data_IF_645990619439
#
_entry.id   IF_645990619439
#
_cell.length_a   1.000
_cell.length_b   1.000
_cell.length_c   1.000
_cell.angle_alpha   90.00
_cell.angle_beta   90.00
_cell.angle_gamma   90.00
#
_symmetry.space_group_name_H-M   'P 1'
#
loop_
_entity.id
_entity.type
_entity.pdbx_description
1 polymer ?
#
# COMPACT_ATOMS: atom_id res chain seq x y z
N UNK A 1 18.50 1.19 42.53
CA UNK A 1 18.01 1.94 41.78
C UNK A 1 17.38 1.28 40.94
N UNK A 2 15.72 1.58 40.70
CA UNK A 2 15.05 1.33 39.56
C UNK A 2 14.93 2.07 38.58
N UNK A 3 15.39 1.53 37.56
CA UNK A 3 15.81 1.95 36.39
C UNK A 3 14.14 2.05 36.01
N UNK A 4 13.68 3.64 35.81
CA UNK A 4 12.20 3.90 35.38
C UNK A 4 12.05 3.39 33.84
N UNK A 5 11.46 1.99 33.51
CA UNK A 5 11.24 1.81 32.20
C UNK A 5 10.32 2.97 31.66
N UNK A 6 10.61 4.02 30.63
CA UNK A 6 9.94 4.91 29.68
C UNK A 6 9.48 3.58 28.75
N UNK A 7 8.22 4.01 28.73
CA UNK A 7 7.81 3.18 27.76
C UNK A 7 8.10 3.90 26.27
N UNK A 8 8.95 2.95 25.20
CA UNK A 8 9.55 3.49 24.21
C UNK A 8 8.55 4.40 22.54
N UNK A 9 7.08 3.87 23.48
CA UNK A 9 5.91 4.54 22.32
C UNK A 9 5.89 5.65 22.98
N UNK A 10 6.20 6.01 24.11
CA UNK A 10 5.67 7.93 24.35
C UNK A 10 6.85 8.57 24.36
N UNK A 11 8.17 8.35 24.43
CA UNK A 11 9.87 9.04 24.55
C UNK A 11 9.63 9.45 23.07
N UNK A 12 9.27 8.20 21.61
CA UNK A 12 10.05 8.99 20.57
C UNK A 12 8.75 9.14 19.79
N UNK A 13 9.18 10.59 18.75
CA UNK A 13 7.59 10.90 17.87
C UNK A 13 8.11 10.05 16.60
N UNK A 14 7.70 9.47 16.49
CA UNK A 14 7.40 7.96 15.40
C UNK A 14 7.72 9.06 13.86
N UNK A 15 6.65 9.64 13.69
CA UNK A 15 6.61 10.08 12.68
C UNK A 15 7.55 11.21 12.06
N UNK A 16 8.42 11.87 13.44
CA UNK A 16 9.69 12.54 13.17
C UNK A 16 10.56 11.39 12.68
N UNK A 17 10.69 10.70 13.32
CA UNK A 17 11.89 9.48 12.89
C UNK A 17 11.46 8.93 11.62
N UNK A 18 9.86 8.90 10.96
CA UNK A 18 10.18 8.33 9.78
C UNK A 18 10.12 9.20 8.42
N UNK A 19 10.05 10.60 8.97
CA UNK A 19 10.55 11.85 8.09
C UNK A 19 11.96 11.63 7.60
N UNK A 20 12.53 11.54 9.08
CA UNK A 20 14.14 11.36 8.86
C UNK A 20 14.77 10.61 8.06
N UNK A 21 13.90 9.20 8.20
CA UNK A 21 13.92 7.86 7.27
C UNK A 21 13.86 8.15 5.79
N UNK A 22 12.31 9.05 5.62
CA UNK A 22 12.65 9.12 4.27
C UNK A 22 13.59 10.03 3.23
N UNK A 23 14.24 10.84 4.23
CA UNK A 23 15.05 11.94 3.71
C UNK A 23 16.96 11.31 3.21
N UNK A 24 17.18 9.91 3.87
CA UNK A 24 18.10 9.05 3.95
C UNK A 24 18.15 7.75 2.69
N UNK A 25 16.56 7.84 2.37
CA UNK A 25 16.52 6.59 1.44
C UNK A 25 16.71 7.22 -0.31
N UNK A 26 17.98 6.27 -0.81
CA UNK A 26 18.95 6.10 -1.46
C UNK A 26 17.71 6.30 -2.92
N UNK A 27 16.46 5.50 -3.19
CA UNK A 27 15.48 5.81 -3.93
C UNK A 27 14.23 6.73 -3.91
N UNK A 28 14.29 7.46 -4.71
CA UNK A 28 13.19 8.12 -5.29
C UNK A 28 11.72 6.67 -5.61
N UNK A 29 10.54 6.38 -4.65
CA UNK A 29 9.46 5.97 -5.18
C UNK A 29 8.66 6.74 -5.45
N UNK A 30 9.13 6.98 -7.16
CA UNK A 30 8.16 8.64 -7.81
C UNK A 30 7.37 7.83 -9.01
N UNK A 31 6.73 8.34 -9.64
CA UNK A 31 5.69 8.11 -10.40
C UNK A 31 6.29 7.22 -11.86
N UNK A 32 7.59 8.22 -11.90
CA UNK A 32 8.50 7.51 -13.01
C UNK A 32 9.62 6.42 -12.80
N UNK A 33 9.88 6.08 -11.78
CA UNK A 33 10.61 4.38 -11.37
C UNK A 33 9.50 3.52 -11.63
N UNK A 34 7.94 3.68 -11.38
CA UNK A 34 7.11 2.81 -10.75
C UNK A 34 6.29 3.03 -12.48
N UNK A 35 6.12 3.43 -12.94
CA UNK A 35 5.72 3.19 -14.36
C UNK A 35 6.85 2.92 -15.49
N UNK A 36 8.45 3.21 -15.28
CA UNK A 36 8.92 2.03 -15.97
C UNK A 36 9.08 0.90 -15.19
N UNK A 37 8.74 0.65 -13.96
CA UNK A 37 9.06 -1.37 -13.17
C UNK A 37 7.72 -1.82 -13.49
N UNK A 38 6.85 -1.21 -14.16
CA UNK A 38 5.14 -1.81 -14.32
C UNK A 38 5.25 -2.85 -15.05
N UNK A 39 6.00 -2.19 -16.43
CA UNK A 39 6.46 -3.34 -17.41
C UNK A 39 7.15 -4.63 -17.49
N UNK A 40 7.92 -4.82 -16.08
CA UNK A 40 8.15 -6.21 -15.77
C UNK A 40 7.78 -6.58 -14.52
N UNK A 41 6.97 -5.76 -13.50
CA UNK A 41 6.54 -5.96 -12.42
C UNK A 41 5.10 -7.32 -12.40
N UNK A 42 5.59 -8.32 -12.91
CA UNK A 42 4.60 -9.30 -12.67
C UNK A 42 4.02 -9.92 -11.56
N UNK A 43 3.13 -9.60 -11.26
CA UNK A 43 2.12 -10.13 -10.28
C UNK A 43 2.18 -11.91 -10.58
N UNK A 44 3.04 -12.87 -9.76
CA UNK A 44 2.86 -13.76 -10.57
C UNK A 44 0.79 -15.01 -10.62
N UNK A 45 0.80 -15.33 -11.49
CA UNK A 45 -0.42 -15.26 -11.69
C UNK A 45 -0.78 -16.64 -11.24
N UNK A 46 0.33 -17.68 -10.16
CA UNK A 46 -0.13 -18.53 -9.27
C UNK A 46 -0.54 -17.78 -8.12
N UNK A 47 -1.32 -18.59 -7.15
CA UNK A 47 -1.93 -18.64 -6.16
C UNK A 47 -0.94 -18.03 -5.17
N UNK A 48 -1.62 -16.37 -5.22
CA UNK A 48 -0.28 -15.81 -4.40
C UNK A 48 -0.51 -15.65 -2.52
N UNK A 49 -0.24 -16.76 -1.92
CA UNK A 49 0.32 -16.90 -0.58
C UNK A 49 -0.15 -15.80 0.06
N UNK A 50 1.02 -14.25 -0.20
CA UNK A 50 0.83 -13.17 0.41
C UNK A 50 -1.02 -13.12 0.73
N UNK A 51 -1.29 -12.91 -0.71
CA UNK A 51 -3.02 -12.32 -1.01
C UNK A 51 -3.44 -12.92 -0.17
N UNK A 52 -3.66 -13.83 -0.31
CA UNK A 52 -4.69 -15.06 0.69
C UNK A 52 -4.90 -14.65 1.86
N UNK A 53 -3.44 -14.70 2.55
CA UNK A 53 -3.05 -14.37 3.53
C UNK A 53 -3.62 -12.49 4.12
N UNK A 54 -3.61 -12.14 3.48
CA UNK A 54 -4.01 -9.90 3.14
C UNK A 54 -5.17 -10.34 3.32
N UNK A 55 -6.24 -10.93 2.85
CA UNK A 55 -7.80 -10.75 2.27
C UNK A 55 -8.20 -11.75 3.10
N UNK A 56 -7.47 -12.82 4.20
CA UNK A 56 -8.03 -13.68 5.27
C UNK A 56 -7.96 -12.67 5.97
N UNK A 57 -6.97 -11.91 6.86
CA UNK A 57 -6.39 -11.01 8.12
C UNK A 57 -7.30 -9.98 7.52
N UNK A 58 -7.63 -9.37 6.17
CA UNK A 58 -8.51 -8.14 6.32
C UNK A 58 -10.26 -8.18 6.61
N UNK A 59 -10.54 -9.33 6.54
CA UNK A 59 -11.91 -10.01 7.13
C UNK A 59 -13.45 -9.02 6.47
N UNK A 60 -13.05 -9.21 5.08
CA UNK A 60 -13.62 -8.41 4.22
C UNK A 60 -15.10 -8.94 4.03
N UNK A 61 -15.81 -8.94 4.19
CA UNK A 61 -17.17 -9.06 4.22
C UNK A 61 -17.69 -9.11 3.42
N UNK A 62 -19.09 -9.94 2.65
CA UNK A 62 -19.41 -9.68 1.36
C UNK A 62 -20.52 -8.63 1.53
N UNK A 63 -20.19 -7.70 0.11
CA UNK A 63 -20.99 -6.41 -0.48
C UNK A 63 -20.29 -5.34 0.38
N UNK A 64 -18.79 -5.65 1.38
CA UNK A 64 -18.41 -4.02 1.52
C UNK A 64 -17.48 -3.51 0.92
N UNK A 65 -17.46 -2.43 0.53
CA UNK A 65 -16.72 -1.40 -0.34
C UNK A 65 -15.50 -1.36 0.08
N UNK A 66 -14.57 -1.28 -0.67
CA UNK A 66 -12.77 -1.33 -0.82
C UNK A 66 -12.33 -0.43 -1.02
N UNK A 67 -11.40 0.67 -0.38
CA UNK A 67 -10.61 1.46 -1.12
C UNK A 67 -8.86 1.09 -1.03
N UNK A 68 -8.46 0.49 -1.77
CA UNK A 68 -7.13 0.59 -2.29
C UNK A 68 -6.18 1.33 -2.53
N UNK A 69 -4.82 1.65 -1.16
CA UNK A 69 -4.06 2.84 -1.54
C UNK A 69 -3.05 1.87 -2.05
N UNK A 70 -2.28 2.77 -3.36
CA UNK A 70 -1.32 2.07 -3.76
C UNK A 70 -1.18 0.69 -4.01
N UNK A 71 -2.82 0.55 -5.13
CA UNK A 71 -2.89 -0.91 -5.41
C UNK A 71 -1.88 -1.56 -6.60
N UNK A 72 -1.23 -0.72 -7.19
CA UNK A 72 -0.04 -1.19 -7.83
C UNK A 72 -1.22 -1.81 -9.36
N UNK A 73 -0.41 -3.47 -9.62
CA UNK A 73 -0.80 -3.67 -10.86
C UNK A 73 -2.02 -4.54 -10.31
N UNK A 74 -3.12 -4.11 -8.99
CA UNK A 74 -4.26 -4.86 -8.31
C UNK A 74 -4.02 -6.06 -8.34
N UNK A 75 -2.78 -6.43 -7.58
CA UNK A 75 -3.20 -7.46 -6.63
C UNK A 75 -4.07 -8.10 -5.64
N UNK A 76 -4.83 -6.52 -5.11
CA UNK A 76 -5.69 -7.14 -3.94
C UNK A 76 -7.07 -6.57 -5.35
N UNK A 77 -7.01 -5.43 -5.71
CA UNK A 77 -8.17 -5.11 -6.19
C UNK A 77 -8.52 -6.11 -7.09
N UNK A 78 -8.34 -6.95 -8.13
CA UNK A 78 -8.60 -7.46 -9.06
C UNK A 78 -9.31 -8.94 -8.53
N UNK A 79 -8.69 -9.56 -7.07
CA UNK A 79 -9.42 -11.05 -6.63
C UNK A 79 -10.40 -10.22 -5.74
N UNK A 80 -10.54 -9.37 -5.22
CA UNK A 80 -11.87 -8.12 -4.82
C UNK A 80 -13.23 -8.16 -5.43
N UNK A 81 -12.45 -7.72 -6.70
CA UNK A 81 -13.11 -7.18 -7.50
C UNK A 81 -13.95 -8.66 -8.51
N UNK A 82 -13.74 -9.59 -8.69
CA UNK A 82 -13.58 -10.90 -9.17
C UNK A 82 -15.04 -11.59 -7.73
N UNK A 83 -14.46 -11.14 -6.69
CA UNK A 83 -15.26 -11.85 -5.39
C UNK A 83 -16.72 -10.67 -5.50
N UNK A 84 -16.97 -9.68 -6.35
CA UNK A 84 -18.00 -8.85 -5.97
C UNK A 84 -17.81 -7.39 -5.90
N UNK A 85 -16.96 -7.24 -4.42
CA UNK A 85 -16.68 -6.28 -4.05
C UNK A 85 -16.65 -4.78 -5.16
N UNK A 86 -17.35 -3.81 -4.68
CA UNK A 86 -16.91 -2.43 -5.27
C UNK A 86 -15.60 -2.13 -4.27
N UNK A 87 -14.10 -1.48 -5.49
CA UNK A 87 -12.72 -1.24 -5.05
C UNK A 87 -12.83 0.31 -5.69
N UNK A 88 -12.34 1.09 -5.04
CA UNK A 88 -11.94 2.19 -5.74
C UNK A 88 -10.16 2.05 -5.39
N UNK A 89 -9.76 2.12 -6.58
CA UNK A 89 -8.00 1.53 -6.11
C UNK A 89 -7.29 2.66 -7.03
N UNK A 90 -6.45 2.92 -6.18
CA UNK A 90 -5.66 4.57 -6.16
C UNK A 90 -4.17 4.07 -6.30
N UNK A 91 -3.44 5.02 -7.30
CA UNK A 91 -2.15 4.65 -7.56
C UNK A 91 -1.44 5.81 -8.32
N UNK A 92 -0.56 5.75 -7.94
CA UNK A 92 0.66 7.33 -8.60
C UNK A 92 0.62 7.11 -9.78
N UNK A 93 0.82 5.97 -10.02
CA UNK A 93 1.54 5.33 -11.60
C UNK A 93 0.55 4.98 -12.26
N UNK A 94 0.83 5.59 -13.57
CA UNK A 94 -0.35 5.19 -14.28
C UNK A 94 0.27 3.50 -15.16
N UNK A 95 1.30 3.92 -15.17
CA UNK A 95 1.74 2.53 -16.19
C UNK A 95 1.21 1.26 -15.20
N UNK A 96 1.18 1.22 -13.59
CA UNK A 96 0.17 0.20 -13.01
C UNK A 96 -0.96 0.25 -13.15
N UNK A 97 -1.91 1.12 -13.30
CA UNK A 97 -3.04 1.51 -13.46
C UNK A 97 -3.44 0.17 -14.83
N UNK A 98 -2.81 0.56 -15.54
CA UNK A 98 -2.81 0.35 -17.19
C UNK A 98 -2.64 -1.29 -16.83
N UNK A 99 -2.12 -1.64 -16.49
CA UNK A 99 -1.91 -3.02 -16.39
C UNK A 99 -2.70 -3.58 -15.48
N UNK A 100 -3.20 -3.49 -13.96
CA UNK A 100 -4.42 -3.32 -13.44
C UNK A 100 -5.83 -3.57 -14.47
N UNK A 101 -5.65 -2.51 -15.44
CA UNK A 101 -7.17 -1.88 -16.59
C UNK A 101 -6.35 -3.69 -17.16
N UNK A 102 -5.70 -3.42 -17.65
CA UNK A 102 -5.74 -5.12 -18.86
C UNK A 102 -5.76 -6.44 -18.00
N UNK A 103 -6.07 -6.47 -16.58
CA UNK A 103 -6.26 -7.28 -15.84
C UNK A 103 -7.65 -7.74 -15.33
N UNK A 104 -8.02 -6.19 -14.90
CA UNK A 104 -9.39 -6.55 -15.03
C UNK A 104 -10.35 -6.88 -16.33
N UNK A 105 -9.89 -6.17 -17.61
CA UNK A 105 -11.04 -6.34 -18.54
C UNK A 105 -10.13 -7.84 -19.19
N UNK A 106 -9.43 -9.16 -18.91
CA UNK A 106 -9.16 -9.75 -18.85
C UNK A 106 -9.87 -11.06 -18.18
N UNK A 107 -10.06 -10.37 -16.96
CA UNK A 107 -10.76 -11.22 -15.95
C UNK A 107 -12.46 -11.16 -15.96
N UNK A 108 -12.77 -10.01 -16.90
CA UNK A 108 -14.28 -9.36 -17.47
C UNK A 108 -14.82 -8.71 -15.75
N UNK A 109 -13.73 -8.09 -14.92
CA UNK A 109 -13.96 -7.25 -13.44
C UNK A 109 -14.76 -6.11 -13.88
N UNK A 110 -15.71 -5.56 -13.64
CA UNK A 110 -16.34 -4.23 -14.00
C UNK A 110 -16.71 -3.68 -12.40
N UNK A 111 -16.36 -3.68 -11.11
CA UNK A 111 -16.40 -3.48 -10.01
C UNK A 111 -15.49 -2.94 -9.16
N UNK A 112 -14.08 -2.93 -9.86
CA UNK A 112 -12.81 -2.26 -9.41
C UNK A 112 -13.11 -0.65 -10.29
N UNK A 113 -12.84 0.09 -10.04
CA UNK A 113 -12.44 1.84 -10.10
C UNK A 113 -11.39 2.50 -10.15
N UNK A 114 -10.63 2.17 -11.30
CA UNK A 114 -8.72 2.70 -11.22
C UNK A 114 -8.81 4.33 -10.89
N UNK A 115 -8.21 4.62 -10.37
CA UNK A 115 -7.78 5.94 -9.30
C UNK A 115 -6.38 6.42 -9.93
N UNK A 116 -5.99 7.66 -10.48
CA UNK A 116 -4.77 8.14 -10.73
C UNK A 116 -4.67 9.03 -9.26
N UNK A 117 -3.97 8.62 -8.26
CA UNK A 117 -3.53 9.85 -6.99
C UNK A 117 -2.46 9.25 -6.15
N UNK A 118 -2.24 9.93 -5.71
CA UNK A 118 -0.98 9.91 -4.61
C UNK A 118 -1.03 10.09 -3.12
N UNK A 119 -0.22 9.82 -2.38
CA UNK A 119 -0.69 10.02 -0.57
C UNK A 119 -0.82 11.42 -0.26
N UNK A 120 -0.19 12.21 -1.27
CA UNK A 120 0.33 13.43 -0.98
C UNK A 120 -0.63 14.31 -1.92
N UNK A 121 -1.28 13.77 -2.56
CA UNK A 121 -2.38 14.52 -3.39
C UNK A 121 -3.37 15.13 -2.70
N UNK A 122 -4.35 15.82 -2.52
CA UNK A 122 -5.66 16.23 -1.45
C UNK A 122 -6.98 15.43 -2.63
N UNK A 123 -6.61 14.38 -1.35
CA UNK A 123 -7.88 13.57 -1.35
C UNK A 123 -9.36 13.59 -1.81
N UNK A 124 -10.04 15.03 -1.45
CA UNK A 124 -11.38 15.10 -1.55
C UNK A 124 -10.68 15.91 -2.53
N UNK A 125 -10.27 16.37 -3.34
CA UNK A 125 -10.31 17.25 -4.63
C UNK A 125 -10.49 15.89 -5.36
N UNK A 126 -9.99 14.40 -5.09
CA UNK A 126 -10.25 13.06 -6.51
C UNK A 126 -11.64 12.81 -6.01
N UNK A 127 -11.83 12.90 -5.22
CA UNK A 127 -13.44 12.70 -4.43
C UNK A 127 -13.41 11.29 -3.28
N UNK A 128 -12.34 11.36 -3.26
CA UNK A 128 -11.65 10.67 -1.80
C UNK A 128 -12.55 11.62 -0.78
N UNK A 129 -13.50 10.78 0.37
CA UNK A 129 -13.88 11.38 1.70
C UNK A 129 -14.44 10.70 2.61
N UNK A 130 -13.66 11.24 3.61
CA UNK A 130 -15.08 10.49 4.99
C UNK A 130 -16.23 9.40 4.40
N UNK A 131 -15.80 8.39 5.54
CA UNK A 131 -16.61 7.05 5.17
C UNK A 131 -16.81 6.81 4.02
N UNK A 132 -16.18 7.00 3.05
CA UNK A 132 -16.63 6.41 1.53
C UNK A 132 -16.43 5.30 1.26
N UNK A 133 -15.82 4.22 2.24
CA UNK A 133 -15.69 2.53 2.03
C UNK A 133 -16.21 2.28 3.00
N UNK A 134 -16.40 0.40 3.35
CA UNK A 134 -16.23 -0.02 4.34
C UNK A 134 -15.04 -0.52 5.32
N UNK A 135 -13.82 -0.79 4.32
CA UNK A 135 -12.81 -0.95 4.44
C UNK A 135 -11.63 -0.20 3.29
N UNK A 136 -10.76 0.31 3.85
CA UNK A 136 -9.57 0.76 3.40
C UNK A 136 -8.11 0.19 3.92
N UNK A 137 -7.50 0.18 2.81
CA UNK A 137 -6.38 -0.99 2.48
C UNK A 137 -4.95 -0.25 1.94
N UNK A 138 -3.58 -0.71 2.27
CA UNK A 138 -2.86 -0.22 2.29
C UNK A 138 -1.52 -1.19 2.10
N UNK A 139 -0.92 -2.02 0.82
CA UNK A 139 -0.42 -3.39 0.98
C UNK A 139 0.99 -2.99 -0.03
N UNK A 140 1.90 -2.68 1.42
CA UNK A 140 2.96 -2.76 0.99
C UNK A 140 3.49 -1.23 0.18
N UNK A 141 2.81 -0.47 0.09
CA UNK A 141 2.59 0.79 -0.24
C UNK A 141 2.65 2.07 0.29
N UNK A 142 2.82 2.21 1.34
CA UNK A 142 3.25 3.50 2.53
C UNK A 142 4.60 4.05 1.83
N UNK A 143 4.22 5.06 1.29
CA UNK A 143 5.37 5.34 0.50
C UNK A 143 5.47 7.21 0.48
N UNK A 144 5.02 7.02 1.34
CA UNK A 144 4.74 8.41 2.13
C UNK A 144 5.95 9.37 2.59
N UNK A 145 5.67 10.72 2.66
CA UNK A 145 6.56 11.37 3.02
C UNK A 145 5.95 11.80 4.89
N UNK A 146 4.88 12.00 4.80
CA UNK A 146 3.93 11.68 6.62
C UNK A 146 3.39 10.43 6.63
N UNK A 147 3.85 10.15 7.64
CA UNK A 147 3.04 8.54 7.96
C UNK A 147 1.82 8.62 8.71
N UNK A 148 1.93 10.00 9.86
CA UNK A 148 0.72 10.45 10.75
C UNK A 148 -0.48 10.44 10.15
N UNK A 149 -0.06 11.72 8.65
CA UNK A 149 -1.26 11.66 7.73
C UNK A 149 -1.96 10.68 6.77
N UNK A 150 -0.79 9.77 6.24
CA UNK A 150 -1.48 9.10 5.77
C UNK A 150 -2.29 8.03 6.85
N UNK A 151 -2.01 7.58 7.95
CA UNK A 151 -2.79 7.10 8.77
C UNK A 151 -4.17 7.03 8.92
N UNK A 152 -4.20 8.87 9.26
CA UNK A 152 -5.44 9.27 9.43
C UNK A 152 -6.33 9.38 8.06
N UNK A 153 -5.94 9.93 7.27
CA UNK A 153 -6.26 9.76 5.98
C UNK A 153 -6.98 8.37 5.83
N UNK A 154 -6.21 6.96 5.97
CA UNK A 154 -6.88 5.89 5.67
C UNK A 154 -8.30 5.73 6.83
N UNK A 155 -7.83 6.35 8.10
CA UNK A 155 -8.84 6.48 9.12
C UNK A 155 -9.96 6.62 8.76
N UNK A 156 -9.98 8.02 8.28
CA UNK A 156 -11.16 8.78 8.08
C UNK A 156 -12.01 8.21 6.42
N UNK A 157 -11.59 7.14 5.85
CA UNK A 157 -11.83 7.12 4.67
C UNK A 157 -13.01 5.44 4.72
N UNK A 158 -12.53 5.15 5.75
CA UNK A 158 -12.95 4.24 6.37
C UNK A 158 -14.16 3.76 7.25
N UNK A 159 -15.25 3.29 6.92
CA UNK A 159 -16.30 3.05 7.86
C UNK A 159 -16.17 2.13 9.01
N UNK A 160 -15.47 0.97 8.80
CA UNK A 160 -15.52 -0.11 9.69
C UNK A 160 -13.87 -0.46 10.18
N UNK A 161 -12.95 -0.60 8.68
CA UNK A 161 -11.42 -1.25 9.32
C UNK A 161 -10.54 -0.66 8.40
N UNK A 162 -8.99 -0.88 8.84
CA UNK A 162 -8.28 0.04 8.03
C UNK A 162 -6.72 -1.42 8.03
N UNK A 163 -6.44 -1.65 7.34
CA UNK A 163 -5.32 -2.88 7.06
C UNK A 163 -4.23 -2.31 6.12
N UNK A 164 -3.14 -2.55 6.72
CA UNK A 164 -1.77 -2.36 6.09
C UNK A 164 -0.82 -3.25 6.59
N UNK A 165 0.06 -3.05 5.62
CA UNK A 165 1.12 -3.99 5.92
C UNK A 165 2.50 -2.98 5.64
N UNK A 166 3.70 -3.41 6.50
CA UNK A 166 4.82 -2.72 6.43
C UNK A 166 5.98 -4.00 6.58
N UNK A 167 6.93 -3.87 5.89
CA UNK A 167 8.00 -4.64 5.81
C UNK A 167 8.77 -4.56 7.22
N UNK A 168 9.03 -5.63 7.99
CA UNK A 168 9.38 -5.60 9.45
C UNK A 168 10.95 -6.26 9.42
N UNK A 169 11.63 -5.51 9.18
CA UNK A 169 13.48 -5.78 8.99
C UNK A 169 13.62 -5.73 7.25
N UNK A 170 14.88 -5.89 7.04
CA UNK A 170 15.53 -5.90 5.95
C UNK A 170 15.04 -7.19 4.80
N UNK A 171 15.12 -6.46 3.65
CA UNK A 171 14.75 -7.29 2.74
C UNK A 171 16.18 -8.35 2.57
N UNK A 172 15.46 -9.10 2.11
CA UNK A 172 17.29 -10.08 1.15
C UNK A 172 18.24 -9.28 0.20
N UNK A 173 17.51 -8.60 -0.41
CA UNK A 173 18.29 -7.66 -1.13
C UNK A 173 19.75 -6.62 -0.48
N UNK A 174 18.90 -6.42 0.73
CA UNK A 174 19.39 -5.21 1.64
C UNK A 174 19.98 -5.87 3.27
N UNK A 175 20.60 -7.70 3.23
CA UNK A 175 20.89 -8.55 3.92
C UNK A 175 22.05 -8.32 3.92
N UNK A 176 22.69 -7.31 5.37
CA UNK A 176 24.24 -6.80 5.04
C UNK A 176 25.12 -7.74 5.14
N UNK A 177 24.96 -9.59 4.97
CA UNK A 177 25.87 -10.46 5.26
C UNK A 177 25.98 -10.71 4.20
N UNK A 178 24.72 -10.30 2.97
CA UNK A 178 24.46 -10.57 1.28
C UNK A 178 25.50 -9.54 1.28
N UNK A 179 26.14 -7.99 1.20
CA UNK A 179 25.91 -7.08 0.83
C UNK A 179 28.08 -7.35 1.25
N UNK A 180 28.44 -7.57 2.62
CA UNK A 180 29.41 -7.76 2.41
C UNK A 180 30.03 -9.20 1.99
N UNK A 181 28.96 -9.74 1.54
CA UNK A 181 29.85 -11.49 0.62
C UNK A 181 30.21 -10.73 -0.75
N UNK A 182 29.23 -9.68 -0.80
CA UNK A 182 29.51 -9.11 -2.77
C UNK A 182 30.38 -7.57 -2.76
N UNK A 183 30.90 -7.13 -1.08
CA UNK A 183 31.82 -6.15 -1.23
C UNK A 183 30.88 -5.05 -1.55
N UNK A 184 29.64 -4.69 -0.83
CA UNK A 184 28.74 -3.71 -1.25
C UNK A 184 28.89 -3.20 0.56
N UNK A 185 28.86 -1.31 0.27
CA UNK A 185 28.74 -1.22 1.99
C UNK A 185 26.93 -1.48 2.40
#
# INVERSE_FOLDING_TARGET
>A
MHDEFTPLLTATDWNEEWKELQKVRRHADDAAFWDKRSATFTTKDAPNLYVEKFLEYAEIRPGETVFDMGCGTGALAVPLGEAGHKVVAADFSQGMLDQMQARLDAAGVRTVFPKRMSWEDDWPAFGVREGMTDVAIASRSIATADLRDALLRLTEVARRRVCITLATGSSPRVDERILAAVGLP
#
